data_IF_453001849758
#
_entry.id   IF_453001849758
#
_cell.length_a   1.000
_cell.length_b   1.000
_cell.length_c   1.000
_cell.angle_alpha   90.00
_cell.angle_beta   90.00
_cell.angle_gamma   90.00
#
_symmetry.space_group_name_H-M   'P 1'
#
loop_
_entity.id
_entity.type
_entity.pdbx_description
1 polymer ?
#
# COMPACT_ATOMS: atom_id res chain seq x y z
N UNK A 1 -16.04 -1.68 -14.03
CA UNK A 1 -15.94 -2.66 -12.99
C UNK A 1 -17.85 -2.42 -12.08
N UNK A 2 -18.33 -3.62 -11.74
CA UNK A 2 -19.14 -3.89 -10.48
C UNK A 2 -18.84 -4.17 -9.04
N UNK A 3 -19.25 -3.39 -8.05
CA UNK A 3 -18.94 -3.22 -6.85
C UNK A 3 -20.55 -3.88 -6.05
N UNK A 4 -20.66 -5.15 -6.00
CA UNK A 4 -21.51 -5.72 -4.76
C UNK A 4 -21.08 -6.96 -4.22
N UNK A 5 -20.89 -7.14 -2.65
CA UNK A 5 -20.75 -8.24 -1.87
C UNK A 5 -21.50 -9.24 -2.06
N UNK A 6 -23.07 -9.15 -2.35
CA UNK A 6 -23.88 -10.37 -2.44
C UNK A 6 -23.38 -11.66 -3.60
N UNK A 7 -22.38 -11.14 -4.29
CA UNK A 7 -22.36 -12.86 -5.04
C UNK A 7 -21.34 -12.90 -4.49
N UNK A 8 -20.13 -12.54 -3.89
CA UNK A 8 -19.20 -12.95 -3.34
C UNK A 8 -19.66 -13.63 -2.11
N UNK A 9 -20.78 -13.15 -1.22
CA UNK A 9 -20.91 -13.91 0.04
C UNK A 9 -21.67 -14.89 -0.14
N UNK A 10 -22.64 -15.21 -1.63
CA UNK A 10 -22.91 -16.32 -1.57
C UNK A 10 -21.97 -17.32 -2.45
N UNK A 11 -20.77 -17.11 -2.93
CA UNK A 11 -19.82 -18.00 -2.98
C UNK A 11 -18.95 -18.63 -1.94
N UNK A 12 -18.60 -17.11 -0.84
CA UNK A 12 -18.36 -17.92 0.22
C UNK A 12 -18.80 -18.97 1.02
N UNK A 13 -20.04 -18.24 1.27
CA UNK A 13 -20.84 -19.50 2.03
C UNK A 13 -20.96 -20.91 1.15
N UNK A 14 -21.00 -20.91 0.05
CA UNK A 14 -20.56 -22.34 -0.82
C UNK A 14 -19.21 -22.74 -0.39
N UNK A 15 -18.43 -21.85 -0.43
CA UNK A 15 -17.11 -22.67 -0.05
C UNK A 15 -16.67 -22.86 1.24
N UNK A 16 -17.91 -22.76 2.56
CA UNK A 16 -17.94 -23.03 3.56
C UNK A 16 -16.72 -22.82 4.54
N UNK A 17 -16.15 -21.67 4.50
CA UNK A 17 -14.37 -21.15 4.62
C UNK A 17 -14.65 -20.99 6.12
N UNK A 18 -13.98 -21.25 6.87
CA UNK A 18 -13.95 -21.04 8.61
C UNK A 18 -12.32 -20.17 9.02
N UNK A 19 -12.38 -19.25 9.43
CA UNK A 19 -11.49 -18.50 9.56
C UNK A 19 -11.12 -18.62 11.05
N UNK A 20 -10.83 -19.20 12.16
CA UNK A 20 -10.84 -19.35 13.25
C UNK A 20 -9.53 -18.76 14.11
N UNK A 21 -9.23 -17.27 13.51
CA UNK A 21 -8.21 -16.18 13.93
C UNK A 21 -8.97 -15.25 14.01
N UNK A 22 -7.67 -14.09 14.26
CA UNK A 22 -8.10 -12.76 14.06
C UNK A 22 -8.10 -12.23 12.85
N UNK A 23 -8.98 -11.30 12.47
CA UNK A 23 -9.17 -10.34 10.96
C UNK A 23 -8.50 -9.18 11.26
N UNK A 24 -7.99 -8.75 11.05
CA UNK A 24 -7.32 -6.95 10.87
C UNK A 24 -7.77 -6.33 8.77
N UNK A 25 -8.16 -5.88 8.79
CA UNK A 25 -8.82 -5.40 7.57
C UNK A 25 -8.21 -3.81 7.27
N UNK A 26 -7.56 -3.43 6.37
CA UNK A 26 -7.26 -2.05 6.30
C UNK A 26 -7.47 -1.19 4.73
N UNK A 27 -7.91 -0.18 5.12
CA UNK A 27 -8.55 0.83 3.92
C UNK A 27 -8.07 2.16 4.30
N UNK A 28 -7.98 2.56 3.19
CA UNK A 28 -7.46 3.95 2.73
C UNK A 28 -7.13 4.14 1.44
N UNK A 29 -6.65 5.55 1.12
CA UNK A 29 -6.20 6.35 -0.47
C UNK A 29 -4.58 5.03 0.04
N UNK A 30 -3.66 5.81 -0.04
CA UNK A 30 -2.56 5.62 0.20
C UNK A 30 -2.08 4.46 1.54
N UNK A 31 -0.56 3.99 1.72
CA UNK A 31 -0.59 3.81 3.09
C UNK A 31 -0.77 1.90 3.15
N UNK A 32 -1.53 1.62 2.82
CA UNK A 32 -2.77 0.37 2.94
C UNK A 32 -1.67 -0.94 3.01
N UNK A 33 -1.12 -1.30 1.74
CA UNK A 33 0.27 -2.25 1.67
C UNK A 33 1.42 -2.04 2.16
N UNK A 34 1.70 -0.26 2.89
CA UNK A 34 3.05 -0.76 3.69
C UNK A 34 3.03 -0.82 4.81
N UNK A 35 1.38 -0.40 5.72
CA UNK A 35 1.01 -0.84 7.23
C UNK A 35 0.74 -1.93 7.08
N UNK A 36 0.47 -2.76 6.43
CA UNK A 36 0.28 -4.43 6.38
C UNK A 36 1.29 -5.24 6.31
N UNK A 37 2.45 -4.63 5.64
CA UNK A 37 3.85 -5.03 5.63
C UNK A 37 4.45 -4.98 7.32
N UNK A 38 4.08 -3.98 7.70
CA UNK A 38 4.55 -3.31 9.27
C UNK A 38 3.79 -4.11 10.20
N UNK A 39 2.76 -4.65 9.94
CA UNK A 39 2.29 -5.24 10.83
C UNK A 39 2.66 -6.62 10.79
N UNK A 40 2.22 -7.14 9.89
CA UNK A 40 2.88 -8.46 9.89
C UNK A 40 4.15 -8.94 9.95
N UNK A 41 4.93 -8.05 9.34
CA UNK A 41 6.49 -8.22 10.35
C UNK A 41 6.44 -8.22 11.46
N UNK A 42 6.04 -7.45 12.11
CA UNK A 42 5.46 -7.65 13.74
C UNK A 42 5.28 -8.86 14.41
N UNK A 43 4.05 -8.79 13.98
CA UNK A 43 3.56 -10.54 14.28
C UNK A 43 3.74 -11.55 14.37
N UNK A 44 4.76 -11.99 12.73
CA UNK A 44 5.93 -12.98 12.66
C UNK A 44 6.77 -12.72 13.50
N UNK A 45 7.64 -11.47 13.56
CA UNK A 45 8.76 -11.35 14.66
C UNK A 45 8.63 -11.61 16.12
N UNK A 46 6.77 -11.73 16.58
CA UNK A 46 6.50 -11.86 17.64
C UNK A 46 6.04 -13.53 17.74
N UNK A 47 6.33 -14.55 16.93
CA UNK A 47 6.28 -15.90 16.90
C UNK A 47 4.53 -16.20 16.07
N UNK A 48 3.56 -15.30 15.87
CA UNK A 48 2.85 -15.38 15.13
C UNK A 48 2.17 -15.85 14.10
N UNK A 49 1.73 -16.67 13.64
CA UNK A 49 1.08 -17.16 12.05
C UNK A 49 0.24 -16.40 11.62
N UNK A 50 0.78 -15.64 10.64
CA UNK A 50 0.20 -14.84 9.80
C UNK A 50 -0.28 -14.85 8.31
N UNK A 51 -1.30 -14.64 8.00
CA UNK A 51 -1.82 -14.57 6.27
C UNK A 51 -1.64 -13.00 6.32
N UNK A 52 -0.95 -12.90 4.69
CA UNK A 52 -1.82 -11.57 4.51
C UNK A 52 -1.87 -11.24 2.83
N UNK A 53 -3.17 -10.22 2.81
CA UNK A 53 -3.59 -10.16 1.25
C UNK A 53 -3.58 -8.97 1.14
N UNK A 54 -2.88 -8.54 -0.04
CA UNK A 54 -2.07 -7.00 -0.58
C UNK A 54 -2.67 -7.05 -1.97
N UNK A 55 -2.56 -5.66 -2.86
CA UNK A 55 -3.09 -5.58 -3.67
C UNK A 55 -2.75 -4.13 -4.24
N UNK A 56 -1.89 -3.96 -5.66
CA UNK A 56 -2.16 -4.86 -6.40
C UNK A 56 -0.48 -5.58 -6.13
N UNK A 57 -0.03 -6.56 -6.99
CA UNK A 57 1.35 -7.03 -6.80
C UNK A 57 1.94 -6.01 -8.00
N UNK A 58 3.51 -6.41 -7.58
CA UNK A 58 4.65 -5.62 -8.47
C UNK A 58 4.66 -6.61 -9.15
N UNK A 59 5.77 -7.64 -9.42
CA UNK A 59 6.24 -8.56 -10.53
C UNK A 59 5.02 -9.91 -10.59
N UNK A 60 4.86 -10.77 -9.87
CA UNK A 60 4.43 -11.63 -9.44
C UNK A 60 3.13 -11.93 -8.66
N UNK A 61 2.06 -12.50 -9.13
CA UNK A 61 0.66 -12.77 -8.44
C UNK A 61 0.59 -13.30 -7.23
N UNK A 62 1.35 -14.08 -6.82
CA UNK A 62 1.97 -14.55 -5.57
C UNK A 62 2.21 -13.80 -4.35
N UNK A 63 2.81 -12.28 -4.72
CA UNK A 63 2.83 -11.29 -3.62
C UNK A 63 1.83 -10.70 -3.29
N UNK A 64 0.32 -11.20 -3.35
CA UNK A 64 -1.28 -10.78 -3.21
C UNK A 64 -1.34 -11.82 -2.21
N UNK A 65 -0.96 -12.70 -1.74
CA UNK A 65 -0.82 -14.25 -0.93
C UNK A 65 0.27 -14.12 -0.15
N UNK A 66 0.30 -13.71 1.00
CA UNK A 66 1.22 -14.52 1.63
C UNK A 66 1.15 -15.06 3.42
N UNK A 67 1.87 -15.69 3.42
CA UNK A 67 2.26 -16.64 4.54
C UNK A 67 3.20 -16.23 5.50
N UNK A 68 3.38 -15.90 6.48
CA UNK A 68 4.50 -15.58 7.37
C UNK A 68 5.67 -15.04 6.64
N UNK A 69 5.30 -13.93 5.78
CA UNK A 69 5.95 -13.32 4.52
C UNK A 69 6.82 -14.31 3.71
N UNK A 70 6.38 -15.34 3.41
CA UNK A 70 6.44 -16.11 2.28
C UNK A 70 5.37 -15.97 1.49
N UNK A 71 5.62 -16.31 -0.09
CA UNK A 71 4.83 -15.93 -0.92
C UNK A 71 3.71 -17.16 -0.95
N UNK A 72 2.60 -17.41 -1.22
CA UNK A 72 1.88 -18.58 -1.33
C UNK A 72 2.44 -19.43 -2.72
N UNK A 73 2.62 -20.57 -2.54
CA UNK A 73 3.02 -21.59 -3.39
C UNK A 73 2.53 -21.77 -5.28
N UNK A 74 2.56 -21.72 -6.16
CA UNK A 74 1.97 -21.86 -6.97
C UNK A 74 1.04 -23.20 -7.38
N UNK A 75 1.09 -24.14 -6.37
CA UNK A 75 0.24 -25.28 -6.28
C UNK A 75 -0.68 -24.87 -5.39
N UNK A 76 -0.18 -24.23 -4.44
CA UNK A 76 -1.81 -23.69 -3.57
C UNK A 76 -2.32 -22.56 -4.32
N UNK A 77 -2.04 -21.84 -4.73
CA UNK A 77 -2.74 -21.13 -5.82
C UNK A 77 -3.72 -21.45 -6.87
N UNK A 78 -3.18 -22.72 -7.43
CA UNK A 78 -3.98 -23.51 -7.98
C UNK A 78 -5.09 -24.14 -7.77
N UNK A 79 -5.03 -24.47 -6.49
CA UNK A 79 -5.85 -25.32 -5.72
C UNK A 79 -6.71 -24.35 -5.75
N UNK A 80 -6.40 -23.31 -5.28
CA UNK A 80 -7.17 -22.24 -4.34
C UNK A 80 -8.27 -21.92 -5.57
N UNK A 81 -7.71 -21.21 -6.84
CA UNK A 81 -8.32 -20.94 -8.16
C UNK A 81 -9.51 -21.93 -8.41
N UNK A 82 -9.35 -23.37 -8.84
CA UNK A 82 -10.11 -24.50 -8.69
C UNK A 82 -11.37 -24.45 -7.66
N UNK A 83 -11.10 -24.62 -6.57
CA UNK A 83 -11.85 -24.42 -5.23
C UNK A 83 -13.14 -23.53 -5.78
N UNK A 84 -12.81 -22.01 -5.93
CA UNK A 84 -12.96 -20.88 -6.51
C UNK A 84 -13.56 -21.10 -7.46
N UNK A 85 -13.32 -21.78 -8.74
CA UNK A 85 -14.08 -21.74 -9.63
C UNK A 85 -15.46 -22.63 -9.67
N UNK A 86 -14.97 -24.08 -8.87
CA UNK A 86 -16.07 -25.10 -8.40
C UNK A 86 -17.18 -24.22 -7.82
N UNK A 87 -17.05 -23.75 -7.01
CA UNK A 87 -18.19 -23.07 -5.85
C UNK A 87 -18.86 -21.59 -6.51
N UNK A 88 -18.09 -21.12 -7.55
CA UNK A 88 -19.24 -20.14 -8.15
C UNK A 88 -20.30 -20.49 -9.06
N UNK A 89 -20.22 -21.71 -8.97
CA UNK A 89 -21.24 -22.31 -10.26
C UNK A 89 -21.40 -21.35 -11.19
N UNK A 90 -21.27 -20.71 -12.21
CA UNK A 90 -21.68 -19.70 -12.90
C UNK A 90 -21.59 -18.54 -12.43
N UNK A 91 -21.55 -18.11 -10.94
CA UNK A 91 -21.94 -17.01 -10.62
C UNK A 91 -20.84 -15.81 -10.81
N UNK A 92 -20.57 -14.69 -12.23
CA UNK A 92 -19.86 -14.04 -12.86
C UNK A 92 -18.90 -13.19 -11.23
N UNK A 93 -17.41 -13.29 -10.96
CA UNK A 93 -16.55 -12.43 -10.36
C UNK A 93 -15.96 -12.04 -10.86
N UNK A 94 -15.42 -10.71 -10.74
CA UNK A 94 -14.92 -9.80 -11.20
C UNK A 94 -12.89 -10.45 -10.73
N UNK A 95 -11.82 -10.36 -11.31
CA UNK A 95 -10.51 -10.74 -10.80
C UNK A 95 -10.34 -10.21 -9.57
N UNK A 96 -10.34 -9.32 -8.87
CA UNK A 96 -10.02 -8.88 -7.29
C UNK A 96 -11.27 -9.70 -6.28
N UNK A 97 -12.80 -9.68 -7.02
CA UNK A 97 -13.47 -10.92 -6.08
C UNK A 97 -12.78 -12.65 -5.85
N UNK A 98 -12.50 -12.83 -7.16
CA UNK A 98 -11.77 -14.14 -6.91
C UNK A 98 -10.41 -14.38 -6.62
N UNK A 99 -9.48 -13.79 -6.68
CA UNK A 99 -8.49 -13.53 -6.02
C UNK A 99 -8.70 -13.61 -4.22
N UNK A 100 -10.10 -12.50 -4.26
CA UNK A 100 -10.09 -12.50 -2.73
C UNK A 100 -10.66 -13.90 -2.28
N UNK A 101 -11.35 -14.52 -2.61
CA UNK A 101 -12.19 -16.07 -2.37
C UNK A 101 -10.77 -16.76 -2.24
N UNK A 102 -9.86 -16.73 -3.09
CA UNK A 102 -8.44 -17.58 -3.21
C UNK A 102 -7.76 -17.56 -2.29
N UNK A 103 -7.76 -16.24 -1.59
CA UNK A 103 -6.42 -16.28 -0.38
C UNK A 103 -7.36 -16.04 0.87
N UNK A 104 -8.94 -15.97 0.95
CA UNK A 104 -9.71 -16.85 2.16
C UNK A 104 -9.17 -18.38 2.33
N UNK A 105 -9.78 -19.15 0.95
CA UNK A 105 -9.38 -20.27 0.60
C UNK A 105 -7.72 -20.52 1.34
N UNK A 106 -7.41 -20.68 0.84
CA UNK A 106 -5.69 -20.72 1.62
C UNK A 106 -5.37 -20.02 3.08
N UNK A 107 -6.04 -19.14 3.35
CA UNK A 107 -6.05 -18.94 5.13
C UNK A 107 -6.71 -20.22 5.79
N UNK A 108 -7.83 -20.20 5.16
CA UNK A 108 -8.96 -21.46 5.83
C UNK A 108 -8.41 -22.63 6.09
N UNK A 109 -7.23 -23.52 4.87
CA UNK A 109 -6.53 -24.31 4.84
C UNK A 109 -5.01 -24.10 5.74
N UNK A 110 -4.91 -23.24 6.04
CA UNK A 110 -3.73 -22.70 6.48
C UNK A 110 -4.28 -22.51 8.39
N UNK A 111 -3.53 -23.45 9.75
CA UNK A 111 -3.45 -22.37 11.11
C UNK A 111 -2.86 -21.46 11.44
N UNK A 112 -3.34 -20.49 11.20
CA UNK A 112 -3.41 -19.15 11.14
C UNK A 112 -4.05 -18.42 12.24
N UNK A 113 -2.97 -17.59 13.46
CA UNK A 113 -3.29 -16.43 14.00
C UNK A 113 -3.87 -15.63 14.24
N UNK A 114 -3.59 -14.70 12.95
CA UNK A 114 -4.09 -13.37 12.37
C UNK A 114 -3.96 -13.71 11.01
N UNK A 115 -5.13 -12.94 10.36
CA UNK A 115 -5.34 -12.51 8.79
C UNK A 115 -5.37 -11.32 9.02
N UNK A 116 -4.53 -10.42 7.66
CA UNK A 116 -4.25 -9.16 7.50
C UNK A 116 -5.02 -8.83 5.85
N UNK A 117 -6.00 -8.16 5.64
CA UNK A 117 -6.77 -8.04 4.43
C UNK A 117 -6.50 -6.87 4.31
N UNK A 118 -6.03 -6.42 3.28
CA UNK A 118 -5.89 -4.79 2.21
C UNK A 118 -7.25 -5.15 1.70
N UNK A 119 -7.96 -3.59 1.50
CA UNK A 119 -9.30 -3.48 0.59
C UNK A 119 -8.57 -3.52 -0.58
N UNK A 120 -9.45 -3.90 -1.85
CA UNK A 120 -8.84 -2.98 -3.20
C UNK A 120 -9.42 -1.26 -3.39
N UNK A 121 -10.91 -1.59 -3.11
CA UNK A 121 -11.47 -0.06 -3.81
C UNK A 121 -12.31 -0.13 -2.68
N UNK A 122 -12.59 1.28 -2.34
CA UNK A 122 -13.37 1.97 -1.62
C UNK A 122 -13.03 0.79 0.46
N UNK A 123 -14.10 0.33 0.16
CA UNK A 123 -14.79 -0.65 1.95
C UNK A 123 -15.77 -0.97 1.94
N UNK A 124 -16.69 -0.60 2.20
CA UNK A 124 -18.24 -1.09 1.63
C UNK A 124 -18.76 -2.08 0.88
N UNK A 125 -18.49 -1.84 0.15
CA UNK A 125 -18.84 -3.01 -1.08
C UNK A 125 -17.46 -4.25 -1.68
N UNK A 126 -16.30 -3.53 -1.32
CA UNK A 126 -15.02 -4.26 -1.53
C UNK A 126 -15.20 -5.96 -0.87
N UNK A 127 -14.33 -7.03 -1.78
CA UNK A 127 -14.80 -8.55 -1.61
C UNK A 127 -14.37 -8.99 -0.53
N UNK A 128 -13.29 -8.25 0.39
CA UNK A 128 -12.52 -7.91 1.43
C UNK A 128 -13.32 -8.24 3.14
N UNK A 129 -14.51 -6.95 1.83
CA UNK A 129 -15.41 -6.37 3.50
C UNK A 129 -16.77 -7.69 4.11
N UNK A 130 -16.27 -8.66 2.60
CA UNK A 130 -17.42 -10.08 2.99
C UNK A 130 -16.70 -10.56 4.29
N UNK A 131 -15.85 -10.48 4.77
CA UNK A 131 -15.40 -11.13 6.13
C UNK A 131 -15.59 -10.32 7.46
N UNK A 132 -16.05 -10.74 8.53
CA UNK A 132 -16.30 -9.68 9.79
C UNK A 132 -14.28 -9.18 10.42
N UNK A 133 -14.28 -8.03 10.40
CA UNK A 133 -13.01 -7.88 11.00
C UNK A 133 -12.99 -7.48 12.79
N UNK A 134 -11.81 -8.26 13.03
CA UNK A 134 -11.99 -7.31 14.47
C UNK A 134 -10.90 -6.08 14.65
N UNK A 135 -10.39 -5.56 14.14
CA UNK A 135 -9.62 -4.09 13.67
C UNK A 135 -9.97 -3.78 12.44
N UNK A 136 -10.32 -2.87 12.29
CA UNK A 136 -9.71 -2.03 11.01
C UNK A 136 -9.22 -0.63 11.14
N UNK A 137 -8.23 -0.93 10.21
CA UNK A 137 -7.61 0.63 10.23
C UNK A 137 -8.37 1.40 8.54
N UNK A 138 -8.37 2.53 8.98
CA UNK A 138 -8.23 3.23 7.73
C UNK A 138 -6.84 4.26 8.13
N UNK A 139 -6.28 3.85 6.73
CA UNK A 139 -4.89 4.66 5.93
C UNK A 139 -5.34 6.38 6.11
N UNK A 140 -4.26 7.00 5.41
CA UNK A 140 -5.21 8.42 4.68
C UNK A 140 -5.71 8.42 3.48
N UNK A 141 -6.42 9.07 3.81
CA UNK A 141 -7.81 9.90 2.55
C UNK A 141 -7.41 10.41 1.63
N UNK A 142 -6.85 10.26 0.32
CA UNK A 142 -7.17 11.80 -0.24
C UNK A 142 -7.87 11.26 -1.81
N UNK A 143 -8.02 12.46 -3.04
CA UNK A 143 -8.83 12.00 -4.27
C UNK A 143 -7.73 10.73 -5.15
N UNK A 144 -9.20 10.13 -4.98
CA UNK A 144 -8.27 8.45 -5.87
C UNK A 144 -9.93 8.22 -6.36
N UNK A 145 -9.87 7.25 -7.91
CA UNK A 145 -10.81 6.74 -8.17
C UNK A 145 -12.17 7.65 -8.04
N UNK A 146 -11.62 8.38 -8.46
CA UNK A 146 -13.39 9.61 -8.20
C UNK A 146 -14.60 9.00 -8.97
N UNK A 147 -14.72 8.18 -9.95
CA UNK A 147 -15.43 7.99 -10.93
C UNK A 147 -16.27 6.75 -10.34
N UNK A 148 -15.77 6.39 -9.03
CA UNK A 148 -16.17 5.41 -7.93
C UNK A 148 -16.49 5.41 -6.78
N UNK A 149 -16.02 6.18 -6.45
CA UNK A 149 -15.77 6.37 -4.64
C UNK A 149 -16.19 7.82 -4.85
N UNK A 150 -16.64 8.82 -5.80
CA UNK A 150 -16.90 10.27 -5.71
C UNK A 150 -15.53 11.49 -5.65
N UNK A 151 -16.19 12.56 -5.60
CA UNK A 151 -15.31 13.62 -6.07
C UNK A 151 -14.98 14.41 -4.95
N UNK A 152 -14.92 13.62 -3.34
CA UNK A 152 -14.58 14.53 -2.34
C UNK A 152 -14.41 13.77 -1.61
N UNK A 153 -13.23 13.97 -0.47
CA UNK A 153 -12.74 13.09 0.67
C UNK A 153 -13.78 12.73 1.93
N UNK A 154 -14.97 13.55 1.86
CA UNK A 154 -16.01 12.85 2.53
C UNK A 154 -16.33 11.53 1.86
N UNK A 155 -16.71 11.61 0.63
CA UNK A 155 -17.62 10.86 -0.35
C UNK A 155 -16.54 9.29 0.02
N UNK A 156 -15.12 9.70 -0.28
CA UNK A 156 -14.22 8.60 -0.67
C UNK A 156 -14.03 8.17 1.18
N UNK A 157 -14.31 8.85 1.79
CA UNK A 157 -14.00 8.50 3.27
C UNK A 157 -15.54 7.60 4.16
N UNK A 158 -16.58 7.93 3.13
CA UNK A 158 -18.26 7.33 3.47
C UNK A 158 -17.89 5.78 3.06
N UNK A 159 -17.51 5.67 1.46
CA UNK A 159 -17.07 4.23 1.31
C UNK A 159 -16.54 3.61 1.85
N UNK A 160 -14.87 3.63 2.45
CA UNK A 160 -13.76 3.23 3.38
C UNK A 160 -14.15 3.34 4.47
N UNK A 161 -15.09 3.65 5.04
CA UNK A 161 -16.04 4.09 6.80
C UNK A 161 -17.00 2.84 6.97
N UNK A 162 -16.97 1.54 5.66
CA UNK A 162 -17.63 0.65 5.57
C UNK A 162 -17.29 -0.63 5.80
N UNK A 163 -15.86 -0.33 6.44
CA UNK A 163 -15.21 -1.28 6.84
C UNK A 163 -15.16 -1.66 8.23
N UNK A 164 -15.84 -0.79 8.87
CA UNK A 164 -16.03 -0.28 10.57
C UNK A 164 -17.12 -1.16 10.79
N UNK A 165 -17.00 -1.96 11.96
CA UNK A 165 -18.34 -3.04 12.88
C UNK A 165 -18.70 -2.51 13.90
N UNK A 166 -19.64 -2.40 14.28
CA UNK A 166 -20.22 -2.16 15.37
C UNK A 166 -19.60 -3.10 16.98
N UNK A 167 -18.87 -1.87 17.45
CA UNK A 167 -18.54 -2.15 18.64
C UNK A 167 -17.03 -2.83 18.76
N UNK A 168 -16.32 -2.55 17.19
CA UNK A 168 -15.21 -3.59 16.91
C UNK A 168 -14.41 -1.92 17.32
N UNK A 169 -12.91 -2.31 16.67
CA UNK A 169 -11.77 -1.72 17.45
C UNK A 169 -11.35 -1.01 15.83
N UNK A 170 -11.19 0.04 16.39
CA UNK A 170 -11.09 0.99 14.54
C UNK A 170 -9.42 1.92 14.83
N UNK A 171 -8.64 1.85 14.27
CA UNK A 171 -7.27 2.93 14.19
C UNK A 171 -7.93 3.67 13.26
N UNK A 172 -7.72 5.23 13.07
CA UNK A 172 -7.57 6.49 12.29
C UNK A 172 -6.05 6.29 11.81
N UNK A 173 -5.69 6.14 10.82
CA UNK A 173 -4.36 6.41 10.62
C UNK A 173 -4.15 8.01 9.80
N UNK A 174 -4.77 8.64 9.89
CA UNK A 174 -4.88 10.37 9.61
C UNK A 174 -4.66 11.12 10.05
N UNK A 175 -4.15 12.37 10.09
CA UNK A 175 -4.56 13.60 10.82
C UNK A 175 -5.66 14.29 10.28
N UNK A 176 -6.24 14.08 8.98
CA UNK A 176 -7.09 14.80 8.22
C UNK A 176 -8.06 13.88 8.21
N UNK A 177 -8.41 13.22 8.75
CA UNK A 177 -9.97 11.69 8.96
C UNK A 177 -11.14 12.30 8.66
N UNK A 178 -11.66 12.41 7.30
CA UNK A 178 -12.76 12.94 6.65
C UNK A 178 -14.03 12.57 7.96
N UNK A 179 -15.03 13.26 8.04
CA UNK A 179 -15.79 13.46 9.13
C UNK A 179 -16.66 12.39 8.91
N UNK A 180 -16.87 11.97 7.85
CA UNK A 180 -17.73 10.63 7.19
C UNK A 180 -17.57 9.51 7.88
N UNK A 181 -16.00 9.73 8.74
CA UNK A 181 -15.21 8.49 8.69
C UNK A 181 -15.65 8.05 10.40
N UNK A 182 -15.29 9.29 11.12
CA UNK A 182 -15.80 9.28 12.43
C UNK A 182 -16.79 9.35 12.47
N UNK A 183 -17.82 9.92 12.14
CA UNK A 183 -18.99 10.00 12.45
C UNK A 183 -19.88 8.02 12.48
N UNK A 184 -19.62 8.15 11.11
CA UNK A 184 -19.50 6.34 11.15
C UNK A 184 -19.11 5.85 12.51
N UNK A 185 -17.88 5.79 12.56
CA UNK A 185 -17.16 4.97 13.70
C UNK A 185 -18.01 5.28 15.52
N UNK A 186 -18.69 6.55 15.46
CA UNK A 186 -19.52 7.07 16.19
C UNK A 186 -20.76 6.25 16.67
N UNK A 187 -21.38 6.42 15.57
CA UNK A 187 -22.43 5.22 15.63
C UNK A 187 -22.63 3.87 15.92
N UNK A 188 -21.34 3.68 14.73
CA UNK A 188 -21.05 1.97 15.12
C UNK A 188 -20.19 1.85 16.89
N UNK A 189 -20.30 2.59 17.57
CA UNK A 189 -19.84 2.66 18.83
C UNK A 189 -18.55 1.81 18.68
N UNK A 190 -17.90 2.06 17.96
CA UNK A 190 -16.10 1.63 17.89
C UNK A 190 -15.49 2.30 18.70
N UNK A 191 -14.35 1.24 19.39
CA UNK A 191 -13.56 1.82 20.29
C UNK A 191 -12.27 2.58 19.14
N UNK A 192 -12.32 4.47 18.73
CA UNK A 192 -11.56 4.64 17.90
C UNK A 192 -10.19 4.92 18.29
N UNK A 193 -8.41 4.85 17.89
CA UNK A 193 -8.05 5.48 17.95
C UNK A 193 -7.17 6.31 17.17
N UNK A 194 -7.08 7.41 17.25
CA UNK A 194 -6.89 8.22 16.01
C UNK A 194 -5.28 8.85 16.35
N UNK A 195 -4.41 8.76 15.34
CA UNK A 195 -3.17 9.72 15.03
C UNK A 195 -3.29 10.93 15.61
N UNK A 196 -2.51 11.56 16.29
CA UNK A 196 -2.39 13.02 16.79
C UNK A 196 -3.60 13.61 17.97
N UNK A 197 -4.31 12.36 18.61
CA UNK A 197 -5.51 12.57 19.43
C UNK A 197 -4.98 11.53 20.24
N UNK A 198 -5.12 9.98 19.92
CA UNK A 198 -4.98 9.00 20.94
C UNK A 198 -3.93 8.81 21.46
N UNK A 199 -2.87 8.92 20.13
CA UNK A 199 -1.41 8.20 20.33
C UNK A 199 -0.64 9.23 18.75
N UNK A 200 0.89 9.46 19.02
CA UNK A 200 1.68 10.32 18.56
C UNK A 200 2.92 9.65 17.92
N UNK A 201 3.80 10.05 17.56
CA UNK A 201 5.00 9.45 17.44
C UNK A 201 6.02 10.80 17.11
N UNK A 202 7.24 10.73 17.32
CA UNK A 202 8.77 11.48 17.37
C UNK A 202 9.82 10.71 16.55
N UNK A 203 10.40 11.83 15.76
CA UNK A 203 11.91 11.32 15.39
C UNK A 203 12.80 12.06 15.58
N UNK A 204 13.92 11.62 16.80
CA UNK A 204 15.09 12.19 17.14
C UNK A 204 16.05 11.21 16.98
N UNK A 205 17.53 12.22 16.60
CA UNK A 205 18.51 11.02 16.63
C UNK A 205 18.57 9.41 15.50
N UNK A 206 17.70 9.97 14.93
CA UNK A 206 17.55 8.29 13.97
C UNK A 206 16.77 7.13 14.35
N UNK A 207 15.71 7.62 15.38
CA UNK A 207 15.17 6.77 16.31
C UNK A 207 13.61 7.26 16.64
N UNK A 208 12.84 6.43 16.30
CA UNK A 208 11.74 6.87 16.45
C UNK A 208 10.60 6.39 17.87
N UNK A 209 10.19 7.32 18.22
CA UNK A 209 9.47 7.20 19.44
C UNK A 209 7.94 7.11 19.25
N UNK A 210 7.20 5.93 19.68
CA UNK A 210 5.66 6.10 19.89
C UNK A 210 4.75 6.01 21.08
N UNK A 211 4.35 7.19 20.93
CA UNK A 211 3.24 7.69 22.55
C UNK A 211 2.33 7.33 22.72
N UNK A 212 1.19 6.73 23.04
CA UNK A 212 -0.21 7.06 23.48
C UNK A 212 -0.14 7.93 24.25
N UNK A 213 -1.50 8.86 24.20
CA UNK A 213 -2.24 9.37 25.19
C UNK A 213 -2.45 8.65 26.32
N UNK A 214 -2.08 9.13 27.71
CA UNK A 214 -2.89 8.22 28.60
C UNK A 214 -4.09 8.26 29.33
N UNK A 215 -4.46 9.46 28.89
CA UNK A 215 -5.69 9.95 29.73
C UNK A 215 -6.88 9.09 28.45
N UNK A 216 -6.16 9.16 27.02
CA UNK A 216 -7.37 9.08 26.21
C UNK A 216 -7.00 7.10 26.14
N UNK A 217 -6.10 6.76 25.78
CA UNK A 217 -5.32 5.61 25.81
C UNK A 217 -5.44 4.25 26.89
N UNK A 218 -5.08 4.98 28.13
CA UNK A 218 -5.04 4.07 29.38
C UNK A 218 -3.85 3.22 29.79
N UNK A 219 -3.95 2.11 29.77
CA UNK A 219 -2.64 1.06 30.03
C UNK A 219 -2.26 0.62 29.13
N UNK A 220 -2.10 1.43 27.61
CA UNK A 220 -1.29 1.29 26.21
C UNK A 220 0.43 1.43 26.50
N UNK A 221 1.00 0.92 26.12
CA UNK A 221 2.25 1.14 26.49
C UNK A 221 2.90 2.05 25.40
N UNK A 222 4.03 3.12 26.17
CA UNK A 222 4.67 3.82 24.89
C UNK A 222 5.96 3.04 24.88
N UNK A 223 6.44 3.09 23.56
CA UNK A 223 7.74 2.29 22.84
C UNK A 223 8.76 3.66 22.64
N UNK A 224 9.95 3.37 23.31
CA UNK A 224 11.31 4.33 22.94
C UNK A 224 12.29 3.59 22.12
N UNK A 225 12.83 4.88 21.75
CA UNK A 225 13.91 4.03 20.81
C UNK A 225 13.66 2.80 19.74
N UNK A 226 12.44 3.26 19.21
CA UNK A 226 12.05 2.26 18.06
C UNK A 226 13.34 2.32 16.75
N UNK A 227 13.70 1.18 16.00
CA UNK A 227 14.20 1.96 14.48
C UNK A 227 13.37 2.37 13.86
N UNK A 228 13.94 3.59 12.94
CA UNK A 228 13.20 4.31 12.24
C UNK A 228 13.69 3.07 10.97
N UNK A 229 12.34 2.61 10.15
CA UNK A 229 12.34 1.78 9.26
C UNK A 229 12.46 2.58 7.93
N UNK A 230 13.04 1.47 6.83
CA UNK A 230 13.20 1.82 5.42
C UNK A 230 14.12 3.35 5.47
N UNK A 231 13.64 4.06 4.34
CA UNK A 231 14.21 5.57 4.28
C UNK A 231 14.08 6.70 5.41
N UNK A 232 12.84 5.75 6.29
CA UNK A 232 12.82 7.22 7.14
C UNK A 232 11.77 8.27 6.55
N UNK A 233 11.15 8.10 5.41
CA UNK A 233 10.44 9.13 4.88
C UNK A 233 9.07 9.57 5.92
N UNK A 234 8.50 10.93 5.56
CA UNK A 234 7.35 10.96 6.43
C UNK A 234 6.37 9.86 6.44
N UNK A 235 5.65 9.66 4.61
CA UNK A 235 5.27 8.24 4.85
C UNK A 235 5.51 6.80 5.59
N UNK A 236 6.53 6.43 5.48
CA UNK A 236 7.08 5.46 6.12
C UNK A 236 6.80 5.39 7.56
N UNK A 237 7.45 6.15 7.95
CA UNK A 237 6.84 6.63 9.62
C UNK A 237 5.33 6.73 9.77
N UNK A 238 5.00 7.28 9.25
CA UNK A 238 3.34 7.56 9.48
C UNK A 238 2.60 6.02 9.71
N UNK A 239 3.04 5.16 8.49
CA UNK A 239 2.74 3.81 8.33
C UNK A 239 3.06 2.84 9.46
N UNK A 240 4.61 3.39 9.79
CA UNK A 240 4.97 2.72 10.93
C UNK A 240 3.99 2.94 12.43
N UNK A 241 4.32 4.52 12.26
CA UNK A 241 3.03 4.52 13.36
C UNK A 241 1.78 4.04 13.52
N UNK A 242 1.16 4.29 12.43
CA UNK A 242 -0.24 3.27 12.30
C UNK A 242 -0.32 2.01 12.96
N UNK A 243 0.77 1.27 12.05
CA UNK A 243 1.25 -0.41 12.95
C UNK A 243 0.97 -0.60 14.33
N UNK A 244 2.52 0.34 15.26
CA UNK A 244 1.84 0.06 16.22
C UNK A 244 1.11 0.62 16.82
N UNK A 245 -0.28 1.38 16.63
CA UNK A 245 -1.12 1.55 17.24
C UNK A 245 -2.44 0.07 16.84
N UNK A 246 -2.19 -0.33 15.74
CA UNK A 246 -2.89 -1.56 15.19
C UNK A 246 -2.45 -2.91 16.36
N UNK A 247 -0.96 -2.94 16.73
CA UNK A 247 -0.29 -4.28 17.39
C UNK A 247 -0.54 -3.60 18.87
N UNK A 248 -0.99 -2.65 19.24
CA UNK A 248 -1.28 -2.12 20.54
C UNK A 248 -3.12 -2.29 20.72
N UNK A 249 -3.99 -1.88 19.79
CA UNK A 249 -4.95 -2.18 19.81
C UNK A 249 -5.28 -3.44 20.03
N UNK A 250 -4.92 -4.60 19.46
CA UNK A 250 -5.02 -5.87 19.45
C UNK A 250 -4.13 -6.78 20.66
N UNK A 251 -3.46 -6.34 21.66
CA UNK A 251 -2.41 -6.54 22.79
C UNK A 251 -3.19 -7.22 23.58
N UNK A 252 -4.53 -7.40 23.81
CA UNK A 252 -5.04 -8.12 24.59
C UNK A 252 -5.71 -9.53 24.08
N UNK A 253 -5.75 -9.38 22.22
CA UNK A 253 -6.13 -10.71 21.93
C UNK A 253 -4.84 -11.29 21.44
N UNK A 254 -3.57 -10.49 21.07
CA UNK A 254 -2.61 -10.94 20.13
C UNK A 254 -1.22 -10.28 21.26
N UNK A 255 -1.39 -10.74 21.87
CA UNK A 255 0.32 -9.97 23.00
C UNK A 255 1.59 -10.11 22.53
N UNK A 256 2.01 -8.65 22.25
CA UNK A 256 3.48 -8.43 21.71
C UNK A 256 4.40 -8.06 22.67
N UNK A 257 5.54 -8.45 22.38
CA UNK A 257 6.66 -7.99 23.55
C UNK A 257 7.62 -6.25 22.57
N UNK A 258 7.81 -5.30 23.19
CA UNK A 258 8.78 -4.65 22.47
C UNK A 258 9.65 -5.10 21.72
N UNK A 259 10.60 -6.18 21.98
CA UNK A 259 11.40 -6.66 20.95
C UNK A 259 10.93 -7.09 19.81
N UNK A 260 9.82 -7.57 19.43
CA UNK A 260 9.03 -7.76 18.31
C UNK A 260 8.63 -6.71 17.41
N UNK A 261 8.12 -5.33 17.96
CA UNK A 261 7.92 -4.52 17.32
C UNK A 261 9.50 -3.59 17.18
N UNK A 262 10.36 -3.38 17.87
CA UNK A 262 11.59 -3.57 17.00
C UNK A 262 12.04 -4.01 16.40
N UNK A 263 11.90 -5.47 16.11
CA UNK A 263 12.56 -6.51 15.13
C UNK A 263 11.66 -6.30 13.65
N UNK A 264 10.08 -6.15 13.92
CA UNK A 264 9.26 -5.71 12.76
C UNK A 264 9.88 -5.27 12.30
N UNK A 265 9.83 -3.80 12.95
CA UNK A 265 9.75 -2.39 12.06
C UNK A 265 11.39 -2.30 11.50
N UNK A 266 12.34 -2.88 12.09
CA UNK A 266 13.52 -2.94 11.33
C UNK A 266 13.71 -3.83 10.28
N UNK A 267 12.91 -4.80 10.24
CA UNK A 267 12.93 -5.94 8.92
C UNK A 267 12.33 -5.98 8.18
N UNK A 268 10.99 -4.71 7.97
CA UNK A 268 10.50 -4.90 7.09
C UNK A 268 10.92 -4.02 5.75
N UNK A 269 10.78 -4.93 4.43
CA UNK A 269 11.00 -4.34 3.66
C UNK A 269 9.60 -3.66 2.66
N UNK A 270 10.04 -2.65 1.68
CA UNK A 270 8.98 -1.87 1.29
C UNK A 270 9.49 -1.61 -0.33
N UNK A 271 9.04 -2.78 -1.14
CA UNK A 271 9.53 -2.79 -2.63
C UNK A 271 8.47 -1.71 -3.43
N UNK A 272 9.23 -0.74 -3.87
CA UNK A 272 8.09 0.32 -5.11
C UNK A 272 7.60 1.45 -3.83
N UNK A 273 8.22 1.40 -2.90
CA UNK A 273 7.78 2.60 -1.73
C UNK A 273 9.07 3.07 -1.28
N UNK A 274 9.58 4.20 -1.99
CA UNK A 274 10.52 5.25 -1.92
C UNK A 274 11.56 4.06 -1.80
N UNK A 275 11.54 3.29 -2.56
CA UNK A 275 12.98 1.80 -2.78
C UNK A 275 14.29 2.66 -3.33
N UNK A 276 15.57 2.84 -2.50
CA UNK A 276 16.19 3.80 -2.80
C UNK A 276 17.40 2.02 -2.90
N UNK A 277 18.07 2.21 -4.14
CA UNK A 277 19.26 1.89 -4.52
C UNK A 277 20.38 3.03 -4.64
N UNK A 278 21.52 2.54 -3.49
CA UNK A 278 22.63 3.42 -3.61
C UNK A 278 23.23 2.72 -4.84
N UNK A 279 24.42 3.87 -5.63
CA UNK A 279 25.59 3.40 -6.43
C UNK A 279 26.09 4.89 -6.81
N UNK A 280 27.40 4.94 -8.05
CA UNK A 280 27.62 6.00 -8.48
C UNK A 280 26.53 6.70 -9.27
N UNK A 281 25.38 6.05 -9.55
CA UNK A 281 23.91 6.73 -10.11
C UNK A 281 22.86 6.48 -9.00
N UNK A 282 21.99 7.12 -8.22
CA UNK A 282 21.16 7.07 -7.13
C UNK A 282 19.82 6.02 -7.68
N UNK A 283 19.64 5.15 -7.26
CA UNK A 283 18.14 4.87 -8.29
C UNK A 283 17.11 5.02 -7.21
N UNK A 284 15.75 5.56 -7.60
CA UNK A 284 14.27 5.80 -6.26
C UNK A 284 13.45 5.33 -7.23
N UNK A 285 12.85 4.04 -6.82
CA UNK A 285 11.45 3.30 -7.56
C UNK A 285 10.45 3.58 -6.47
N UNK A 286 9.37 4.01 -6.81
CA UNK A 286 8.06 4.43 -6.02
C UNK A 286 6.57 4.73 -7.37
N UNK A 287 5.97 3.96 -6.60
CA UNK A 287 4.98 2.90 -7.06
C UNK A 287 3.43 4.06 -7.44
N UNK A 288 4.17 5.65 -6.77
CA UNK A 288 3.38 6.30 -6.68
C UNK A 288 2.59 7.10 -8.04
N UNK A 289 1.09 7.35 -8.11
CA UNK A 289 0.36 7.49 -9.15
C UNK A 289 -0.48 8.60 -8.66
N UNK A 290 -1.09 8.92 -7.67
CA UNK A 290 -1.80 10.06 -7.33
C UNK A 290 -1.13 11.28 -6.55
N UNK A 291 -1.51 12.32 -6.43
CA UNK A 291 -1.20 13.76 -5.88
C UNK A 291 -0.36 13.63 -4.80
N UNK A 292 -1.45 13.13 -3.89
CA UNK A 292 -0.48 12.60 -2.56
C UNK A 292 0.08 12.18 -2.31
N UNK A 293 0.64 10.89 -2.87
CA UNK A 293 1.75 10.20 -3.16
C UNK A 293 2.78 10.78 -3.56
N UNK A 294 2.56 11.82 -5.03
CA UNK A 294 3.62 11.84 -5.74
C UNK A 294 3.76 13.31 -4.97
N UNK A 295 3.52 14.06 -3.87
CA UNK A 295 3.76 14.92 -3.40
C UNK A 295 5.07 14.19 -1.98
N UNK A 296 4.28 13.18 -1.28
CA UNK A 296 5.33 12.18 -0.44
C UNK A 296 6.82 12.28 -1.18
N UNK A 297 6.57 11.36 -2.68
CA UNK A 297 7.80 11.30 -3.29
C UNK A 297 8.24 12.83 -3.49
N UNK A 298 7.51 13.95 -3.97
CA UNK A 298 8.54 14.99 -4.19
C UNK A 298 9.08 15.76 -2.64
N UNK A 299 8.38 15.68 -1.74
CA UNK A 299 9.22 16.08 -0.15
C UNK A 299 10.36 14.91 -0.12
N UNK A 300 10.15 14.06 -0.06
CA UNK A 300 11.23 12.98 -0.24
C UNK A 300 12.64 13.28 -0.95
N UNK A 301 12.41 13.48 -2.42
CA UNK A 301 13.60 14.38 -2.58
C UNK A 301 13.96 15.13 -2.81
N UNK A 302 13.34 16.05 -1.93
CA UNK A 302 13.68 17.70 -1.31
C UNK A 302 14.45 17.39 -0.37
N UNK A 303 14.30 16.68 0.46
CA UNK A 303 15.01 16.70 1.96
C UNK A 303 15.88 16.20 1.84
N UNK A 304 16.22 15.37 0.22
CA UNK A 304 17.94 14.62 0.40
C UNK A 304 18.90 15.26 0.20
N UNK A 305 20.06 14.43 -0.04
CA UNK A 305 21.09 15.29 -0.29
C UNK A 305 21.51 15.79 -1.85
N UNK A 306 21.60 16.82 -2.43
CA UNK A 306 21.49 17.62 -3.55
C UNK A 306 21.96 16.66 -4.57
N UNK A 307 21.67 16.64 -5.96
CA UNK A 307 21.98 15.63 -6.49
C UNK A 307 22.64 16.49 -7.88
N UNK A 308 23.25 16.39 -8.27
CA UNK A 308 23.60 17.15 -10.17
C UNK A 308 22.00 16.99 -11.20
N UNK A 309 21.58 16.07 -11.32
CA UNK A 309 20.17 15.80 -12.36
C UNK A 309 19.11 14.72 -11.26
N UNK A 310 18.17 15.14 -11.69
CA UNK A 310 16.88 13.73 -11.92
C UNK A 310 16.61 13.34 -12.83
N UNK A 311 16.62 12.59 -13.25
CA UNK A 311 16.12 11.87 -14.56
C UNK A 311 15.05 11.32 -14.02
N UNK A 312 13.47 11.43 -14.58
CA UNK A 312 12.53 10.53 -14.41
C UNK A 312 12.71 9.51 -15.59
N UNK A 313 11.92 7.93 -15.06
CA UNK A 313 11.16 7.19 -15.93
C UNK A 313 10.04 7.18 -15.85
N UNK A 314 9.17 7.38 -16.62
CA UNK A 314 7.83 8.17 -16.05
C UNK A 314 6.41 7.29 -17.30
N UNK A 315 5.17 6.63 -16.83
CA UNK A 315 4.26 6.05 -17.37
C UNK A 315 3.25 6.70 -16.52
N UNK A 316 1.54 6.61 -16.62
CA UNK A 316 0.93 6.38 -15.79
C UNK A 316 -0.42 5.54 -16.79
N UNK A 317 -1.77 5.22 -15.96
CA UNK A 317 -2.97 5.29 -16.20
C UNK A 317 -4.00 6.42 -16.41
N UNK A 318 -4.99 6.13 -17.22
CA UNK A 318 -6.02 7.07 -17.90
C UNK A 318 -6.54 7.52 -16.52
N UNK A 319 -6.94 6.80 -15.83
CA UNK A 319 -7.62 7.28 -14.24
C UNK A 319 -7.08 7.98 -13.38
N UNK A 320 -5.79 8.51 -14.18
CA UNK A 320 -5.26 9.20 -12.78
C UNK A 320 -5.11 10.54 -13.28
N UNK A 321 -4.97 11.76 -12.39
CA UNK A 321 -4.56 13.21 -12.05
C UNK A 321 -3.05 13.22 -13.01
N UNK A 322 -3.08 12.75 -14.22
CA UNK A 322 -1.58 13.14 -14.91
C UNK A 322 -1.10 14.53 -15.03
N UNK A 323 -1.95 15.57 -15.24
CA UNK A 323 -2.06 17.08 -15.29
C UNK A 323 -1.10 17.48 -13.63
N UNK A 324 -1.74 16.98 -12.74
CA UNK A 324 -1.10 17.66 -10.83
C UNK A 324 -0.15 16.45 -10.93
N UNK A 325 0.17 15.43 -11.29
CA UNK A 325 1.29 14.85 -10.86
C UNK A 325 2.53 15.34 -12.06
N UNK A 326 2.47 15.73 -12.96
CA UNK A 326 3.35 16.64 -13.94
C UNK A 326 3.86 17.59 -13.08
N UNK A 327 2.81 18.77 -12.89
CA UNK A 327 2.80 19.98 -11.83
C UNK A 327 3.53 19.79 -10.66
N UNK A 328 3.88 18.62 -9.93
CA UNK A 328 4.00 18.05 -8.70
C UNK A 328 6.01 18.23 -9.03
N UNK A 329 5.53 17.30 -10.00
CA UNK A 329 7.45 16.51 -9.99
C UNK A 329 8.07 17.85 -11.11
N UNK A 330 7.89 18.49 -12.09
CA UNK A 330 8.21 18.93 -13.06
C UNK A 330 9.30 19.88 -12.82
N UNK A 331 9.75 20.36 -12.02
CA UNK A 331 10.43 21.70 -11.19
C UNK A 331 11.49 20.47 -10.75
N UNK A 332 11.42 19.08 -10.56
CA UNK A 332 12.67 19.00 -9.93
C UNK A 332 13.09 17.76 -10.85
N UNK A 333 12.50 17.49 -12.08
CA UNK A 333 13.17 17.07 -13.14
C UNK A 333 14.21 17.55 -14.09
N UNK A 334 15.29 17.12 -14.19
CA UNK A 334 15.86 17.42 -15.54
C UNK A 334 15.35 17.08 -16.89
N UNK A 335 15.37 15.89 -17.16
CA UNK A 335 15.28 15.19 -17.91
C UNK A 335 14.01 14.11 -18.00
N UNK A 336 12.85 14.11 -18.97
CA UNK A 336 11.81 13.24 -18.96
C UNK A 336 11.75 11.90 -19.65
N UNK A 337 11.90 10.34 -19.25
CA UNK A 337 11.82 9.51 -20.17
C UNK A 337 10.68 8.83 -19.77
N UNK A 338 9.91 9.13 -21.24
CA UNK A 338 8.38 8.65 -21.13
C UNK A 338 8.35 7.34 -21.77
N UNK A 339 7.42 6.84 -21.17
CA UNK A 339 7.09 5.38 -21.87
C UNK A 339 5.83 4.56 -22.08
N UNK A 340 5.43 3.97 -23.05
CA UNK A 340 4.20 2.93 -23.30
C UNK A 340 4.13 1.89 -22.10
N UNK A 341 3.64 1.51 -21.13
CA UNK A 341 2.80 1.03 -20.72
C UNK A 341 1.73 0.01 -21.54
N UNK A 342 2.23 -1.67 -21.48
CA UNK A 342 1.53 -3.16 -21.68
C UNK A 342 0.43 -2.95 -20.68
N UNK A 343 -0.74 -2.04 -21.07
CA UNK A 343 -1.97 -2.07 -20.04
C UNK A 343 -2.88 -1.41 -21.23
N UNK A 344 -4.24 -1.74 -20.93
CA UNK A 344 -5.08 -1.31 -21.57
C UNK A 344 -5.42 0.38 -21.17
N UNK A 345 -5.54 1.02 -20.45
CA UNK A 345 -6.30 2.14 -19.06
C UNK A 345 -4.49 2.51 -19.09
N UNK A 346 -3.44 2.10 -20.08
CA UNK A 346 -1.70 3.03 -20.10
C UNK A 346 -2.59 4.52 -20.79
N UNK A 347 -2.14 5.30 -20.73
CA UNK A 347 -2.07 7.16 -21.29
C UNK A 347 -0.99 6.68 -22.34
N UNK A 348 -1.28 7.05 -23.16
CA UNK A 348 -0.66 6.93 -24.90
C UNK A 348 0.44 7.91 -24.80
N UNK A 349 1.03 7.43 -25.25
CA UNK A 349 2.79 8.01 -25.16
C UNK A 349 2.90 9.49 -25.60
N UNK A 350 2.03 9.96 -26.82
CA UNK A 350 1.99 11.12 -27.14
C UNK A 350 0.91 12.14 -26.02
N UNK A 351 0.23 11.61 -25.65
CA UNK A 351 -0.44 12.16 -24.50
C UNK A 351 0.43 12.67 -23.30
N UNK A 352 1.29 11.94 -22.80
CA UNK A 352 1.83 12.02 -21.67
C UNK A 352 3.46 13.10 -21.94
N UNK A 353 3.28 12.98 -23.38
CA UNK A 353 4.31 13.51 -24.00
C UNK A 353 3.82 15.19 -24.17
N UNK A 354 2.81 15.94 -24.48
CA UNK A 354 1.77 16.72 -24.33
C UNK A 354 1.72 17.15 -22.97
N UNK A 355 1.06 16.19 -22.01
CA UNK A 355 1.23 16.93 -20.60
C UNK A 355 2.59 17.11 -19.98
N UNK A 356 3.52 16.68 -20.33
CA UNK A 356 4.63 17.01 -19.97
C UNK A 356 4.99 18.31 -20.27
N UNK A 357 5.12 18.95 -21.24
CA UNK A 357 5.40 19.42 -22.41
C UNK A 357 4.38 21.31 -21.50
N UNK A 358 3.77 20.66 -21.34
CA UNK A 358 2.48 21.97 -20.93
C UNK A 358 2.91 22.41 -19.21
N UNK A 359 3.85 21.53 -18.40
CA UNK A 359 3.76 21.83 -16.82
C UNK A 359 5.28 21.72 -17.19
N UNK A 360 6.52 21.49 -18.06
CA UNK A 360 7.93 20.86 -17.94
C UNK A 360 8.84 21.89 -18.62
N UNK A 361 9.47 22.61 -18.59
CA UNK A 361 10.62 22.67 -19.29
C UNK A 361 11.86 21.81 -19.94
N UNK A 362 11.47 20.89 -19.02
CA UNK A 362 12.66 19.88 -18.94
C UNK A 362 13.06 18.91 -20.13
N UNK A 363 13.96 18.19 -20.81
CA UNK A 363 13.82 17.76 -21.83
C UNK A 363 12.86 16.10 -21.61
N UNK A 364 12.31 16.05 -22.69
CA UNK A 364 11.28 15.02 -23.25
C UNK A 364 12.29 14.17 -24.51
N UNK A 365 12.34 12.65 -23.78
CA UNK A 365 12.50 11.41 -24.66
C UNK A 365 11.23 10.50 -24.46
N UNK A 366 10.91 9.79 -25.62
CA UNK A 366 9.90 8.58 -25.71
C UNK A 366 10.91 7.30 -25.84
N UNK A 367 10.37 6.59 -25.40
CA UNK A 367 10.69 5.03 -25.44
C UNK A 367 9.72 4.01 -25.77
N UNK A 368 9.75 3.06 -26.32
CA UNK A 368 8.67 1.91 -26.47
C UNK A 368 7.84 0.95 -25.72
N UNK A 369 8.78 1.14 -24.16
CA UNK A 369 8.85 0.19 -23.04
C UNK A 369 9.21 0.43 -22.05
N UNK A 370 9.01 0.31 -20.60
CA UNK A 370 9.62 0.56 -19.30
C UNK A 370 10.68 0.43 -19.10
N UNK A 371 11.69 -0.99 -19.88
CA UNK A 371 12.95 -1.62 -19.53
C UNK A 371 13.78 -0.70 -20.20
N UNK A 372 13.26 -0.01 -21.42
CA UNK A 372 14.10 0.00 -22.53
C UNK A 372 14.12 2.22 -22.32
N UNK A 373 13.18 2.52 -21.81
CA UNK A 373 13.54 3.77 -20.95
C UNK A 373 14.61 4.37 -19.90
N UNK A 374 14.04 3.39 -18.99
CA UNK A 374 14.92 2.66 -17.90
C UNK A 374 16.74 2.80 -18.23
N UNK A 375 16.86 1.51 -18.61
CA UNK A 375 18.57 2.05 -19.16
C UNK A 375 18.68 2.81 -19.89
N UNK A 376 18.18 3.66 -21.08
CA UNK A 376 18.37 4.62 -21.88
C UNK A 376 18.42 5.83 -20.60
N UNK A 377 17.80 5.91 -19.51
CA UNK A 377 17.54 7.12 -18.32
C UNK A 377 19.58 6.57 -17.56
N UNK A 378 19.43 5.34 -17.63
CA UNK A 378 20.61 4.57 -16.45
C UNK A 378 22.27 5.17 -17.36
N UNK A 379 22.04 5.18 -18.99
CA UNK A 379 23.19 5.25 -19.80
C UNK A 379 23.58 6.90 -20.24
N UNK A 380 22.67 7.87 -20.00
CA UNK A 380 22.23 9.15 -20.03
C UNK A 380 22.81 9.72 -18.95
N UNK A 381 22.29 9.10 -17.67
CA UNK A 381 22.71 9.59 -16.29
C UNK A 381 24.31 9.23 -16.30
N UNK A 382 24.93 10.26 -15.15
CA UNK A 382 26.25 10.51 -15.00
C UNK A 382 26.60 10.03 -13.29
N UNK A 383 27.65 9.61 -12.87
CA UNK A 383 27.94 10.11 -11.26
C UNK A 383 27.23 11.38 -10.59
N UNK A 384 26.52 10.91 -10.00
CA UNK A 384 25.98 12.23 -8.93
C UNK A 384 24.89 12.39 -9.27
N UNK A 385 24.36 11.99 -10.67
CA UNK A 385 22.87 12.19 -11.32
C UNK A 385 21.94 11.14 -10.16
N UNK A 386 20.47 11.70 -10.09
CA UNK A 386 19.63 10.34 -10.03
C UNK A 386 18.19 9.91 -10.81
N UNK A 387 18.61 9.22 -11.16
CA UNK A 387 17.48 8.30 -11.67
C UNK A 387 15.40 7.85 -10.97
N UNK A 388 14.73 8.18 -11.00
CA UNK A 388 13.76 8.64 -10.24
C UNK A 388 12.71 7.92 -11.23
N UNK A 389 11.98 6.58 -10.83
CA UNK A 389 11.22 5.66 -11.29
C UNK A 389 9.80 5.70 -11.23
N UNK A 390 8.77 6.15 -11.52
CA UNK A 390 7.30 6.24 -10.95
C UNK A 390 6.24 6.82 -11.49
N UNK A 391 5.13 6.41 -11.33
CA UNK A 391 3.91 6.89 -11.80
C UNK A 391 2.92 5.45 -11.86
N UNK A 392 3.25 4.30 -11.64
CA UNK A 392 2.68 3.31 -11.57
C UNK A 392 3.37 1.97 -11.20
N UNK A 393 2.53 1.11 -11.04
CA UNK A 393 2.77 -0.12 -10.11
C UNK A 393 3.50 -1.12 -11.32
N UNK A 394 2.50 -0.92 -12.64
CA UNK A 394 3.23 -1.37 -14.29
C UNK A 394 4.30 -1.36 -14.36
N UNK A 395 5.08 -0.35 -14.15
CA UNK A 395 6.18 0.55 -14.52
C UNK A 395 7.25 -0.02 -13.82
N UNK A 396 6.86 0.05 -12.65
CA UNK A 396 7.93 -0.12 -11.43
C UNK A 396 8.34 -1.43 -11.22
N UNK A 397 6.99 -2.67 -11.91
CA UNK A 397 7.06 -3.86 -11.26
C UNK A 397 8.03 -4.48 -12.81
N UNK A 398 7.87 -3.33 -13.86
CA UNK A 398 8.64 -3.95 -15.20
C UNK A 398 9.92 -4.29 -15.45
N UNK A 399 10.42 -2.78 -13.95
CA UNK A 399 11.81 -2.72 -14.21
C UNK A 399 12.64 -2.97 -13.27
N UNK A 400 11.72 -3.52 -12.36
CA UNK A 400 12.33 -4.18 -10.88
C UNK A 400 12.61 -5.72 -11.19
N UNK A 401 11.55 -6.76 -11.76
CA UNK A 401 11.82 -7.84 -12.48
C UNK A 401 12.98 -7.88 -13.32
N UNK A 402 13.07 -6.69 -14.15
CA UNK A 402 14.52 -7.08 -14.82
C UNK A 402 15.36 -6.45 -14.36
N UNK A 403 15.84 -5.98 -13.03
CA UNK A 403 17.36 -6.02 -12.15
C UNK A 403 16.59 -6.65 -11.14
N UNK A 404 16.12 -7.80 -11.36
CA UNK A 404 16.65 -8.30 -10.30
C UNK A 404 16.87 -9.99 -11.10
N UNK A 405 16.60 -10.26 -12.18
CA UNK A 405 17.30 -10.74 -13.35
C UNK A 405 18.62 -10.78 -13.47
N UNK A 406 18.89 -9.80 -13.30
CA UNK A 406 19.94 -9.34 -14.25
C UNK A 406 21.57 -8.69 -12.98
N UNK A 407 22.19 -9.95 -12.14
CA UNK A 407 23.22 -9.56 -10.45
C UNK A 407 23.96 -8.47 -10.87
N UNK A 408 24.48 -8.22 -12.39
CA UNK A 408 25.41 -6.75 -12.71
C UNK A 408 24.46 -5.45 -13.11
N UNK A 409 23.27 -5.10 -12.54
CA UNK A 409 22.85 -4.25 -12.82
C UNK A 409 21.83 -3.63 -11.01
N UNK A 410 22.15 -4.72 -10.43
CA UNK A 410 21.45 -5.22 -9.02
C UNK A 410 22.44 -3.73 -7.85
#
# INVERSE_FOLDING_TARGET
>A
MDLALDRVRRVLHRMRLRLPCKVITFAGTNGKGSTVRFVESIYVSAGYRVGAYTSPHLVAYGERIQLNQCLAGDDELVAAFSAVDQARQGIPLTYFEFGTLAALYIFSSNKLDVVLLEVGLGGRLDAVNAITSNLSCITPVSLDHETWLGRSCEQIGFEKAGVLRFGGKAVLNDHNVPTSIVDRGVRLKCKIRRIGIDYSYTVSDGRLDWNPDPLRWGAARAYADLPVPGTGDDAVLHNAAGAVAIVESMNADLLVHKNAVRKGLANTELFGRVQVVQGGIERIFDVAHNPAAIANLASFIDKRQPVRRNLAVFSMLKDKDLAEVVRLMGSRIASWHLTQLDASRAVPLQDLADVVSDYSNSEIKTWPNPLHAYKMAMQLARPGDRVVVFGSFYLVGAILKSVSEDPLQA
#
